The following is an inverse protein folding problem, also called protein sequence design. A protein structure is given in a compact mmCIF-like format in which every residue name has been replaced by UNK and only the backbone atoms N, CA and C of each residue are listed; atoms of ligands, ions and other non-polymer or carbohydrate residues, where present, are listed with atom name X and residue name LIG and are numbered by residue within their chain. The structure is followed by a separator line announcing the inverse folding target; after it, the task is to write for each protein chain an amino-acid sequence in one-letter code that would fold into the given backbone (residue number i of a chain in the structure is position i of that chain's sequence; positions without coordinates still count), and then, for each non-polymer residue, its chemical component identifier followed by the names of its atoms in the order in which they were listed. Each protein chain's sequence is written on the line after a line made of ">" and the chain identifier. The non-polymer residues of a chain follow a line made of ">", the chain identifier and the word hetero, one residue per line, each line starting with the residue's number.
data_IF_861514421106
#
_entry.id   IF_861514421106
#
_cell.length_a   1.000
_cell.length_b   1.000
_cell.length_c   1.000
_cell.angle_alpha   90.00
_cell.angle_beta   90.00
_cell.angle_gamma   90.00
#
_symmetry.space_group_name_H-M   'P 1'
#
loop_
_entity.id
_entity.type
_entity.pdbx_description
1 polymer ?
#
# COMPACT_ATOMS: atom_id res chain seq x y z
N UNK A 1 12.25 44.30 -6.25
CA UNK A 1 12.00 43.24 -5.88
C UNK A 1 11.79 42.31 -7.17
N UNK A 2 13.07 41.61 -7.77
CA UNK A 2 12.99 40.43 -8.57
C UNK A 2 14.18 39.29 -8.41
N UNK A 3 14.83 38.67 -7.46
CA UNK A 3 15.89 37.85 -7.01
C UNK A 3 15.37 37.07 -6.38
N UNK A 4 14.63 36.95 -5.35
CA UNK A 4 14.96 36.48 -4.30
C UNK A 4 13.59 34.77 -4.57
N UNK A 5 13.15 34.93 -5.29
CA UNK A 5 12.07 33.63 -5.76
C UNK A 5 12.83 32.72 -6.76
N UNK A 6 13.86 32.92 -7.34
CA UNK A 6 14.40 32.20 -8.17
C UNK A 6 14.92 30.70 -7.64
N UNK A 7 15.85 31.48 -6.56
CA UNK A 7 16.69 30.40 -5.58
C UNK A 7 16.03 29.13 -4.51
N UNK A 8 14.74 29.65 -4.72
CA UNK A 8 13.59 28.37 -3.74
C UNK A 8 13.20 27.06 -4.56
N UNK A 9 14.27 26.41 -3.84
CA UNK A 9 14.60 24.38 -4.54
C UNK A 9 13.43 23.79 -4.19
N UNK A 10 12.08 23.73 -4.53
CA UNK A 10 11.23 22.84 -4.47
C UNK A 10 11.52 21.86 -4.78
N UNK A 11 10.74 20.75 -3.82
CA UNK A 11 10.85 19.14 -4.14
C UNK A 11 10.32 18.88 -5.70
N UNK A 12 10.98 17.75 -6.76
CA UNK A 12 10.28 17.31 -7.63
C UNK A 12 9.27 16.21 -7.71
N UNK A 13 8.31 16.73 -7.88
CA UNK A 13 7.08 15.76 -8.57
C UNK A 13 7.75 15.25 -9.53
N UNK A 14 7.68 13.80 -9.25
CA UNK A 14 8.21 12.22 -9.72
C UNK A 14 7.23 12.11 -10.71
N UNK A 15 7.75 11.81 -11.89
CA UNK A 15 6.64 11.16 -12.51
C UNK A 15 7.24 9.73 -12.88
N UNK A 16 5.93 8.37 -12.98
CA UNK A 16 5.97 7.27 -12.42
C UNK A 16 4.90 6.32 -13.67
N UNK A 17 5.60 5.12 -14.12
CA UNK A 17 4.74 4.22 -15.19
C UNK A 17 3.70 3.43 -14.21
N UNK A 18 2.73 3.66 -14.18
CA UNK A 18 2.14 3.52 -12.93
C UNK A 18 1.93 1.45 -13.47
N UNK A 19 1.42 1.75 -14.84
CA UNK A 19 0.53 0.56 -15.71
C UNK A 19 1.83 -0.58 -15.55
N UNK A 20 3.12 -0.48 -14.98
CA UNK A 20 3.99 -1.21 -15.15
C UNK A 20 3.73 -2.57 -13.54
N UNK A 21 3.58 -1.75 -12.69
CA UNK A 21 2.97 -2.27 -11.41
C UNK A 21 2.13 -3.43 -11.47
N UNK A 22 1.29 -2.97 -12.85
CA UNK A 22 -0.39 -3.82 -12.54
C UNK A 22 -0.24 -4.82 -13.74
N UNK A 23 0.89 -5.08 -14.32
CA UNK A 23 0.83 -5.97 -15.03
C UNK A 23 0.79 -7.65 -14.86
N UNK A 24 0.25 -8.41 -14.97
CA UNK A 24 -0.13 -9.66 -14.82
C UNK A 24 1.50 -10.33 -14.28
N UNK A 25 1.80 -11.05 -12.96
CA UNK A 25 3.14 -11.80 -13.21
C UNK A 25 2.76 -12.82 -13.25
N UNK A 26 3.37 -13.66 -14.29
CA UNK A 26 3.64 -15.47 -14.67
C UNK A 26 4.59 -16.38 -13.50
N UNK A 27 3.63 -16.87 -13.12
CA UNK A 27 4.93 -18.08 -11.72
C UNK A 27 5.56 -19.16 -13.07
N UNK A 28 6.69 -19.28 -11.96
CA UNK A 28 8.10 -19.73 -12.85
C UNK A 28 7.98 -21.47 -12.13
N UNK A 29 7.03 -21.72 -11.54
CA UNK A 29 6.66 -23.41 -10.78
C UNK A 29 8.42 -23.11 -9.65
N UNK A 30 9.09 -21.86 -9.42
CA UNK A 30 10.29 -22.28 -8.48
C UNK A 30 9.78 -22.30 -7.21
N UNK A 31 10.53 -23.41 -6.80
CA UNK A 31 11.01 -23.36 -5.07
C UNK A 31 12.01 -22.72 -4.97
N UNK A 32 12.55 -21.97 -3.30
CA UNK A 32 13.90 -21.14 -3.69
C UNK A 32 14.55 -22.28 -2.81
N UNK A 33 16.41 -21.77 -3.67
CA UNK A 33 17.30 -22.44 -2.36
C UNK A 33 17.58 -22.25 -1.21
N UNK A 34 17.88 -22.79 -0.54
CA UNK A 34 18.80 -22.16 0.97
C UNK A 34 19.17 -21.12 0.62
N UNK A 35 20.17 -20.72 -0.22
CA UNK A 35 21.05 -19.71 -0.39
C UNK A 35 19.77 -18.52 -0.83
N UNK A 36 19.14 -18.48 -1.82
CA UNK A 36 18.14 -17.59 -2.11
C UNK A 36 16.76 -17.31 -1.17
N UNK A 37 16.75 -18.48 -0.35
CA UNK A 37 16.00 -18.14 1.04
C UNK A 37 16.39 -17.32 1.82
N UNK A 38 17.66 -17.20 1.93
CA UNK A 38 18.24 -16.37 2.82
C UNK A 38 18.82 -15.07 2.32
N UNK A 39 18.87 -15.01 1.20
CA UNK A 39 19.13 -13.61 0.07
C UNK A 39 17.18 -12.98 0.55
N UNK A 40 16.52 -13.40 -0.13
CA UNK A 40 15.25 -13.03 0.22
C UNK A 40 14.58 -12.43 1.65
N UNK A 41 15.27 -13.55 2.64
CA UNK A 41 14.84 -13.07 4.20
C UNK A 41 15.40 -12.05 4.55
N UNK A 42 17.08 -11.69 4.06
CA UNK A 42 17.66 -10.80 4.18
C UNK A 42 17.26 -9.52 3.57
N UNK A 43 16.78 -9.14 2.20
CA UNK A 43 16.14 -7.77 1.47
C UNK A 43 14.66 -7.74 2.59
N UNK A 44 14.03 -8.88 2.87
CA UNK A 44 12.49 -8.42 3.45
C UNK A 44 12.83 -7.86 5.07
N UNK A 45 13.68 -7.84 5.62
CA UNK A 45 13.71 -7.55 6.91
C UNK A 45 14.65 -6.60 6.93
N UNK A 46 15.20 -6.14 5.99
CA UNK A 46 15.92 -4.49 5.83
C UNK A 46 14.60 -3.49 5.47
N UNK A 47 13.42 -4.28 4.34
CA UNK A 47 12.87 -3.63 3.88
C UNK A 47 11.36 -3.14 5.35
N UNK A 48 11.54 -4.48 5.88
CA UNK A 48 10.40 -3.70 6.83
C UNK A 48 11.10 -3.02 7.79
N UNK A 49 12.18 -3.52 8.14
CA UNK A 49 12.96 -1.93 9.38
C UNK A 49 12.51 -1.18 8.43
N UNK A 50 12.59 -0.49 7.35
CA UNK A 50 12.65 0.76 7.24
C UNK A 50 12.03 1.25 7.14
N UNK A 51 10.66 0.59 6.36
CA UNK A 51 9.13 1.06 6.40
C UNK A 51 8.47 0.97 7.72
N UNK A 52 9.10 0.63 9.18
CA UNK A 52 8.61 0.38 10.65
C UNK A 52 9.31 1.27 11.09
N UNK A 53 10.36 1.71 10.89
CA UNK A 53 10.78 3.12 11.37
C UNK A 53 9.81 4.44 11.13
N UNK A 54 8.50 4.38 10.09
CA UNK A 54 8.43 5.84 9.79
C UNK A 54 7.20 5.40 10.31
N UNK A 55 6.39 4.20 10.89
CA UNK A 55 5.29 4.23 11.56
C UNK A 55 4.90 5.41 12.65
N UNK A 56 5.98 5.04 13.54
CA UNK A 56 5.37 6.55 14.95
C UNK A 56 5.45 7.69 14.40
N UNK A 57 6.01 8.44 13.82
CA UNK A 57 6.11 9.52 13.29
C UNK A 57 4.86 9.65 12.88
N UNK A 58 4.15 9.14 11.21
CA UNK A 58 3.02 9.31 11.10
C UNK A 58 1.75 9.15 11.99
N UNK A 59 1.65 7.80 13.18
CA UNK A 59 0.97 8.24 14.60
C UNK A 59 1.09 9.00 15.38
N UNK A 60 2.19 9.74 15.40
CA UNK A 60 2.47 11.25 16.06
C UNK A 60 1.68 11.78 15.49
N UNK A 61 1.58 12.42 13.89
CA UNK A 61 1.02 13.14 12.89
C UNK A 61 -0.07 13.04 13.14
N UNK A 62 -1.22 12.00 13.04
CA UNK A 62 -2.33 11.65 13.30
C UNK A 62 -2.77 12.40 14.79
N UNK A 63 -2.25 12.10 15.68
CA UNK A 63 -2.26 12.20 17.28
C UNK A 63 -2.13 14.18 17.26
N UNK A 64 -1.25 14.72 16.83
CA UNK A 64 -0.68 16.11 16.77
C UNK A 64 -1.85 17.02 16.03
N UNK A 65 -2.31 16.72 14.73
CA UNK A 65 -3.17 16.90 14.03
C UNK A 65 -4.64 16.94 14.02
N UNK A 66 -4.87 16.29 15.06
CA UNK A 66 -6.63 15.56 15.95
C UNK A 66 -7.39 16.85 15.90
N UNK A 67 -6.97 17.68 16.83
CA UNK A 67 -7.72 19.04 17.39
C UNK A 67 -7.54 20.47 16.12
N UNK A 68 -6.71 19.97 15.04
CA UNK A 68 -7.01 20.98 14.47
C UNK A 68 -7.78 20.92 13.16
N UNK A 69 -8.23 22.09 12.94
CA UNK A 69 -9.51 21.76 12.21
C UNK A 69 -9.39 22.87 10.79
N UNK A 70 -8.49 23.61 10.72
CA UNK A 70 -8.22 24.15 9.46
C UNK A 70 -7.51 23.43 8.22
N UNK A 71 -7.86 24.03 7.08
CA UNK A 71 -7.72 22.88 5.70
C UNK A 71 -6.68 22.48 5.46
N UNK A 72 -5.49 22.70 5.60
CA UNK A 72 -4.14 22.21 5.62
C UNK A 72 -4.17 20.85 6.53
N UNK A 73 -4.45 20.90 7.82
CA UNK A 73 -4.37 19.96 8.37
C UNK A 73 -5.32 18.70 8.18
N UNK A 74 -6.41 19.28 7.93
CA UNK A 74 -7.32 18.28 7.41
C UNK A 74 -6.91 17.41 6.33
N UNK A 75 -6.44 18.68 5.05
CA UNK A 75 -6.17 17.27 4.19
C UNK A 75 -4.39 16.62 4.37
N UNK A 76 -3.97 16.96 5.32
CA UNK A 76 -2.79 16.13 5.74
C UNK A 76 -3.20 15.36 6.59
N UNK A 77 -3.32 15.15 7.17
CA UNK A 77 -4.66 14.23 8.28
C UNK A 77 -4.88 13.06 7.10
N UNK A 78 -5.94 13.44 6.12
CA UNK A 78 -6.71 12.30 5.28
C UNK A 78 -4.91 11.61 4.25
N UNK A 79 -4.29 12.47 4.18
CA UNK A 79 -3.00 12.24 3.16
C UNK A 79 -2.10 10.94 4.15
N UNK A 80 -1.74 11.55 5.42
CA UNK A 80 -0.80 10.76 6.39
C UNK A 80 -1.79 9.45 6.60
N UNK A 81 -3.29 9.39 6.70
CA UNK A 81 -4.29 8.12 7.51
C UNK A 81 -3.85 7.21 6.18
N UNK A 82 -3.85 7.26 4.99
CA UNK A 82 -3.71 6.57 3.64
C UNK A 82 -2.78 5.66 3.28
N UNK A 83 -1.70 6.72 3.89
CA UNK A 83 -0.11 6.34 3.62
C UNK A 83 0.11 5.59 5.01
N UNK A 84 -0.23 5.78 6.19
CA UNK A 84 -0.15 5.07 7.09
C UNK A 84 -0.94 3.16 6.64
N UNK A 85 -2.24 3.39 6.47
CA UNK A 85 -3.28 1.99 5.81
C UNK A 85 -1.96 1.15 4.87
N UNK A 86 -1.45 2.01 4.18
CA UNK A 86 -0.33 1.50 2.84
C UNK A 86 1.15 1.09 3.19
N UNK A 87 1.48 0.99 4.74
CA UNK A 87 2.53 0.48 4.53
C UNK A 87 2.42 -0.24 5.80
N UNK A 88 1.45 0.03 6.52
CA UNK A 88 1.08 -1.31 7.70
C UNK A 88 0.82 -2.59 7.21
N UNK A 89 -0.37 -2.47 5.92
CA UNK A 89 -0.25 -3.42 4.79
C UNK A 89 0.51 -3.85 4.14
N UNK A 90 1.86 -3.72 4.01
CA UNK A 90 2.59 -3.61 3.33
C UNK A 90 3.85 -4.43 3.74
N UNK A 91 3.56 -4.07 5.13
CA UNK A 91 4.71 -4.49 6.36
C UNK A 91 3.93 -6.01 6.48
N UNK A 92 2.68 -6.33 7.10
CA UNK A 92 1.95 -7.50 7.29
C UNK A 92 1.87 -8.21 6.25
N UNK A 93 1.72 -8.22 4.76
CA UNK A 93 2.10 -8.77 3.62
C UNK A 93 3.35 -9.44 3.40
N UNK A 94 4.27 -8.66 3.71
CA UNK A 94 5.91 -8.86 4.09
C UNK A 94 6.24 -10.32 4.84
N UNK A 95 5.74 -9.63 6.12
CA UNK A 95 5.66 -10.60 7.37
C UNK A 95 4.79 -11.59 6.75
N UNK A 96 4.11 -11.82 6.77
CA UNK A 96 3.10 -12.95 6.21
C UNK A 96 4.40 -13.90 4.84
N UNK A 97 4.28 -13.16 3.90
CA UNK A 97 4.89 -13.82 3.20
C UNK A 97 6.31 -14.64 3.33
N UNK A 98 7.08 -13.75 4.51
CA UNK A 98 8.45 -14.27 5.16
C UNK A 98 8.53 -15.55 5.99
N UNK A 99 7.01 -15.67 6.75
CA UNK A 99 7.07 -16.51 7.64
C UNK A 99 6.09 -18.08 6.18
N UNK A 100 5.54 -17.75 5.46
CA UNK A 100 5.36 -18.43 4.17
C UNK A 100 6.64 -19.52 3.74
N UNK A 101 7.62 -18.57 3.50
CA UNK A 101 9.10 -18.88 2.82
C UNK A 101 9.67 -19.21 4.01
N UNK A 102 9.85 -18.95 4.90
CA UNK A 102 10.78 -19.76 6.80
C UNK A 102 9.81 -21.09 7.17
N UNK A 103 8.56 -21.33 6.61
CA UNK A 103 7.78 -22.27 7.25
C UNK A 103 8.58 -23.73 6.95
N UNK A 104 9.17 -24.30 8.35
CA UNK A 104 9.59 -25.93 7.74
C UNK A 104 8.35 -27.01 7.72
N UNK A 105 7.67 -26.54 8.59
CA UNK A 105 6.16 -27.63 9.02
C UNK A 105 5.21 -27.17 7.59
N UNK A 106 4.59 -28.38 7.37
CA UNK A 106 3.44 -27.83 6.00
C UNK A 106 2.72 -27.48 6.78
N UNK A 107 2.04 -28.13 7.94
CA UNK A 107 0.79 -27.27 7.88
C UNK A 107 1.07 -25.54 8.75
N UNK A 108 2.27 -25.18 8.99
CA UNK A 108 2.69 -23.50 9.45
C UNK A 108 2.60 -23.04 7.92
N UNK A 109 2.89 -23.63 7.09
CA UNK A 109 3.12 -23.32 5.37
C UNK A 109 1.93 -23.07 5.01
N UNK A 110 0.78 -24.29 5.38
CA UNK A 110 -0.42 -23.99 4.74
C UNK A 110 -1.52 -22.42 5.70
N UNK A 111 -0.67 -22.39 6.44
CA UNK A 111 -1.47 -21.83 7.49
C UNK A 111 -1.33 -19.82 7.34
N UNK A 112 0.35 -20.16 6.74
CA UNK A 112 0.89 -18.64 6.59
C UNK A 112 0.29 -18.09 5.03
N UNK A 113 -0.25 -19.28 4.05
CA UNK A 113 -0.57 -18.90 3.14
C UNK A 113 -1.92 -18.55 3.59
N UNK A 114 -2.34 -18.92 4.23
CA UNK A 114 -4.12 -18.22 4.57
C UNK A 114 -3.86 -17.00 5.06
N UNK A 115 -2.73 -17.00 5.54
CA UNK A 115 -3.18 -15.41 5.98
C UNK A 115 -2.71 -14.38 5.65
N UNK A 116 -1.60 -14.72 4.66
CA UNK A 116 -1.42 -13.79 3.63
C UNK A 116 -2.39 -13.32 2.94
N UNK A 117 -3.31 -14.20 2.26
CA UNK A 117 -4.68 -14.06 1.23
C UNK A 117 -5.46 -13.05 2.28
N UNK A 118 -5.50 -13.76 3.45
CA UNK A 118 -6.61 -12.91 3.42
C UNK A 118 -5.85 -11.21 4.10
N UNK A 119 -4.57 -10.92 4.13
CA UNK A 119 -3.92 -9.58 4.15
C UNK A 119 -4.62 -8.89 2.26
N UNK A 120 -3.67 -10.17 1.51
CA UNK A 120 -3.96 -9.50 0.05
C UNK A 120 -5.65 -9.28 -0.38
N UNK A 121 -6.49 -9.97 0.25
CA UNK A 121 -7.89 -9.99 0.08
C UNK A 121 -8.68 -8.70 0.77
N UNK A 122 -8.60 -8.63 2.28
CA UNK A 122 -8.96 -7.23 2.71
C UNK A 122 -7.95 -6.19 2.48
N UNK A 123 -6.75 -6.23 2.51
CA UNK A 123 -5.67 -4.94 2.36
C UNK A 123 -6.61 -4.92 1.07
N UNK A 124 -6.85 -5.02 -0.27
CA UNK A 124 -6.78 -4.40 -1.92
C UNK A 124 -8.38 -4.10 -1.14
N UNK A 125 -9.47 -4.29 -0.68
CA UNK A 125 -10.76 -4.47 -0.21
C UNK A 125 -10.82 -2.91 0.55
N UNK A 126 -10.02 -2.42 1.80
CA UNK A 126 -9.55 -1.80 2.44
C UNK A 126 -9.19 -0.47 1.82
N UNK A 127 -7.91 -0.71 0.47
CA UNK A 127 -7.64 -0.03 0.17
C UNK A 127 -8.60 0.72 -1.13
N UNK A 128 -9.20 0.30 -2.08
CA UNK A 128 -10.05 0.10 -3.18
C UNK A 128 -11.39 -0.35 -2.99
N UNK A 129 -11.60 -1.30 -2.90
CA UNK A 129 -13.09 -1.99 -3.06
C UNK A 129 -12.87 -3.03 -4.03
N UNK A 130 -14.11 -3.86 -4.03
CA UNK A 130 -14.20 -4.86 -4.96
C UNK A 130 -15.91 -4.60 -5.95
N UNK A 131 -16.56 -3.62 -5.33
CA UNK A 131 -17.55 -3.04 -6.00
C UNK A 131 -17.26 -1.54 -5.86
N UNK A 132 -18.90 -0.77 -5.40
CA UNK A 132 -19.08 0.50 -5.43
C UNK A 132 -19.55 0.56 -3.90
N UNK A 133 -20.30 -0.15 -3.52
CA UNK A 133 -20.26 -0.17 -2.05
C UNK A 133 -19.24 -0.31 -0.61
N UNK A 134 -18.39 -1.08 -1.85
CA UNK A 134 -17.08 -1.51 -0.95
C UNK A 134 -16.10 -0.24 -0.97
N UNK A 135 -16.34 0.53 -2.24
CA UNK A 135 -15.39 1.66 -2.91
C UNK A 135 -15.45 2.72 -2.22
N UNK A 136 -16.81 3.24 -1.72
CA UNK A 136 -16.89 4.24 -1.35
C UNK A 136 -16.59 3.89 0.34
N UNK A 137 -16.29 3.30 1.17
CA UNK A 137 -15.66 2.94 2.42
C UNK A 137 -14.34 2.80 2.29
N UNK A 138 -13.51 2.91 1.03
CA UNK A 138 -12.37 2.39 1.05
C UNK A 138 -11.34 3.38 1.06
N UNK A 139 -9.70 3.23 1.26
CA UNK A 139 -9.01 4.55 1.88
C UNK A 139 -9.16 5.02 0.48
N UNK A 140 -8.95 4.71 -0.66
CA UNK A 140 -8.53 5.96 -1.96
C UNK A 140 -9.95 6.76 -2.52
N UNK A 141 -11.52 6.45 -1.67
CA UNK A 141 -12.18 7.83 -2.25
C UNK A 141 -11.92 8.27 -1.09
N UNK A 142 -11.44 8.11 0.41
CA UNK A 142 -11.19 9.65 1.16
C UNK A 142 -10.22 10.70 0.74
N UNK A 143 -9.27 9.91 -0.37
CA UNK A 143 -8.56 11.25 -0.75
C UNK A 143 -9.13 12.08 -2.29
N UNK A 144 -10.57 11.13 -2.59
CA UNK A 144 -11.25 12.19 -3.84
C UNK A 144 -11.53 13.61 -3.56
N UNK A 145 -12.12 14.05 -2.09
CA UNK A 145 -12.74 15.52 -2.08
C UNK A 145 -11.34 16.39 -1.52
N UNK A 146 -10.41 15.51 -1.71
CA UNK A 146 -9.05 16.56 -1.23
C UNK A 146 -8.31 16.72 -2.35
N UNK A 147 -8.04 15.90 -3.71
CA UNK A 147 -8.00 15.97 -5.16
C UNK A 147 -8.27 17.74 -5.66
N UNK A 148 -8.87 18.03 -5.51
CA UNK A 148 -9.22 19.67 -5.92
C UNK A 148 -8.28 20.33 -5.64
N UNK A 149 -7.69 20.49 -4.39
CA UNK A 149 -6.70 21.07 -3.89
C UNK A 149 -5.10 21.12 -4.40
N UNK A 150 -4.73 19.98 -5.39
CA UNK A 150 -3.49 19.34 -5.78
C UNK A 150 -3.51 19.93 -7.35
N UNK A 151 -1.78 20.17 -8.28
CA UNK A 151 -2.17 20.73 -9.37
C UNK A 151 -2.17 19.63 -10.04
N UNK A 152 -2.45 20.01 -11.57
CA UNK A 152 -2.86 18.84 -12.79
C UNK A 152 -2.42 17.70 -12.18
N UNK A 153 -1.52 17.74 -12.51
CA UNK A 153 -0.14 16.45 -12.79
C UNK A 153 -0.66 15.53 -11.89
N UNK A 154 -0.63 15.54 -10.07
CA UNK A 154 -1.54 15.00 -9.39
C UNK A 154 -2.42 14.47 -9.64
N UNK A 155 -3.45 15.33 -10.06
CA UNK A 155 -4.89 15.02 -10.44
C UNK A 155 -4.45 13.55 -11.66
N UNK A 156 -3.92 13.60 -12.59
CA UNK A 156 -3.49 13.02 -13.44
C UNK A 156 -3.10 12.26 -13.09
N UNK A 157 -1.88 11.66 -12.18
CA UNK A 157 -1.39 10.23 -11.45
C UNK A 157 -2.91 9.77 -10.53
N UNK A 158 -3.57 10.66 -9.98
CA UNK A 158 -4.80 10.00 -9.27
C UNK A 158 -5.69 9.20 -10.19
N UNK A 159 -5.70 10.18 -11.24
CA UNK A 159 -6.92 9.19 -12.16
C UNK A 159 -6.12 7.88 -13.17
N UNK A 160 -4.80 7.89 -13.19
CA UNK A 160 -4.55 7.25 -13.75
C UNK A 160 -4.58 5.63 -13.19
N UNK A 161 -3.50 6.03 -11.70
CA UNK A 161 -4.20 5.01 -11.19
C UNK A 161 -5.42 4.40 -10.51
N UNK A 162 -6.71 5.41 -10.16
CA UNK A 162 -8.22 4.82 -9.89
C UNK A 162 -8.41 4.17 -11.33
N UNK A 163 -8.22 4.45 -12.26
CA UNK A 163 -8.58 3.30 -13.48
C UNK A 163 -7.70 1.87 -13.49
N UNK A 164 -6.48 1.74 -13.11
CA UNK A 164 -5.80 0.97 -12.97
C UNK A 164 -6.33 -0.12 -11.73
N UNK A 165 -6.79 0.86 -10.45
CA UNK A 165 -6.99 0.19 -9.32
C UNK A 165 -8.97 -0.59 -9.80
N UNK A 166 -9.32 0.14 -10.68
CA UNK A 166 -11.11 0.00 -10.98
C UNK A 166 -10.59 -1.59 -11.79
N UNK A 167 -9.62 -1.56 -12.89
CA UNK A 167 -9.50 -3.18 -13.38
C UNK A 167 -9.36 -4.17 -12.50
N UNK A 168 -8.17 -3.76 -11.63
CA UNK A 168 -7.29 -5.14 -10.95
C UNK A 168 -8.35 -5.04 -10.09
N UNK A 169 -9.57 -4.81 -9.31
CA UNK A 169 -10.95 -4.84 -8.73
C UNK A 169 -12.11 -5.72 -9.47
N UNK A 170 -11.63 -6.29 -10.65
CA UNK A 170 -12.52 -6.56 -11.52
C UNK A 170 -12.00 -8.06 -11.77
N UNK A 171 -10.57 -8.49 -11.10
CA UNK A 171 -10.11 -9.58 -11.89
C UNK A 171 -10.33 -10.52 -10.61
N UNK A 172 -10.54 -11.55 -10.72
CA UNK A 172 -10.83 -13.37 -10.15
C UNK A 172 -10.07 -13.72 -9.31
N UNK A 173 -8.88 -13.10 -9.50
CA UNK A 173 -7.95 -13.48 -8.39
C UNK A 173 -7.55 -13.31 -6.95
N UNK A 174 -8.74 -12.56 -6.41
CA UNK A 174 -8.74 -12.05 -4.92
C UNK A 174 -8.41 -13.13 -3.53
N UNK A 175 -8.59 -14.20 -4.25
CA UNK A 175 -8.25 -14.97 -2.75
C UNK A 175 -10.18 -15.27 -2.02
N UNK A 176 -10.64 -14.99 -2.80
CA UNK A 176 -12.21 -14.63 -1.54
C UNK A 176 -12.66 -15.91 -0.87
N UNK A 177 -12.60 -17.08 -1.33
CA UNK A 177 -13.26 -18.08 -1.04
C UNK A 177 -11.59 -18.45 -0.35
N UNK A 178 -10.91 -18.49 0.17
CA UNK A 178 -10.39 -18.91 0.78
C UNK A 178 -9.81 -18.04 2.11
N UNK A 179 -9.64 -16.31 1.72
CA UNK A 179 -10.47 -15.79 2.90
C UNK A 179 -11.55 -15.86 3.49
N UNK A 180 -12.10 -16.30 3.23
CA UNK A 180 -13.99 -16.69 3.72
C UNK A 180 -13.85 -17.69 4.69
N UNK A 181 -13.09 -18.65 4.17
CA UNK A 181 -12.92 -19.87 5.19
C UNK A 181 -11.82 -19.64 6.18
N UNK A 182 -10.91 -18.99 6.03
CA UNK A 182 -10.02 -18.24 7.29
C UNK A 182 -10.25 -17.20 8.31
N UNK A 183 -11.28 -16.43 7.64
CA UNK A 183 -12.05 -15.21 8.50
C UNK A 183 -13.74 -15.96 8.89
N UNK A 184 -13.90 -17.11 8.58
CA UNK A 184 -14.87 -17.61 9.54
C UNK A 184 -14.98 -18.59 10.02
N UNK A 185 -13.89 -19.21 9.94
CA UNK A 185 -13.34 -20.17 10.46
C UNK A 185 -13.88 -21.80 9.86
N UNK A 186 -14.47 -21.91 8.59
CA UNK A 186 -15.75 -23.23 8.33
C UNK A 186 -14.75 -24.23 8.12
N UNK A 187 -14.49 -24.84 9.32
CA UNK A 187 -13.53 -26.32 9.52
C UNK A 187 -13.77 -27.21 8.08
N UNK A 188 -14.88 -27.53 7.44
CA UNK A 188 -14.65 -28.09 6.62
C UNK A 188 -14.39 -27.73 5.06
N UNK A 189 -14.52 -26.41 4.72
CA UNK A 189 -13.94 -25.69 3.63
C UNK A 189 -12.25 -25.37 3.83
N UNK A 190 -11.89 -24.78 5.52
CA UNK A 190 -10.88 -24.34 5.55
C UNK A 190 -9.71 -25.73 6.06
N UNK A 191 -10.26 -26.89 6.67
CA UNK A 191 -9.32 -28.33 6.18
C UNK A 191 -9.00 -28.52 4.47
N UNK A 192 -10.19 -28.54 4.22
CA UNK A 192 -10.04 -29.02 2.22
C UNK A 192 -9.13 -27.89 1.52
N UNK A 193 -8.83 -26.68 1.84
CA UNK A 193 -8.11 -25.81 1.09
C UNK A 193 -6.46 -25.76 2.00
N UNK A 194 -7.03 -26.28 3.07
CA UNK A 194 -4.99 -26.61 4.36
C UNK A 194 -4.82 -27.81 3.29
N UNK A 195 -5.56 -28.75 2.63
CA UNK A 195 -4.90 -30.06 2.43
C UNK A 195 -4.06 -29.50 0.78
N UNK A 196 -4.67 -28.56 -0.09
CA UNK A 196 -4.26 -28.82 -1.37
C UNK A 196 -3.12 -28.51 -1.75
N UNK A 197 -2.68 -28.70 -2.51
CA UNK A 197 -0.66 -28.46 -3.10
C UNK A 197 0.10 -27.50 -3.09
N UNK A 198 0.46 -27.29 -2.26
CA UNK A 198 1.34 -25.53 -2.59
C UNK A 198 2.21 -25.17 -3.01
N UNK A 199 1.66 -24.27 -4.52
CA UNK A 199 2.97 -24.09 -5.42
C UNK A 199 3.84 -22.71 -4.63
N UNK A 200 4.86 -22.67 -4.35
CA UNK A 200 5.48 -21.60 -3.78
C UNK A 200 5.55 -20.06 -4.14
N UNK A 201 5.64 -20.35 -5.80
CA UNK A 201 6.05 -19.28 -6.86
C UNK A 201 4.38 -18.77 -6.94
N UNK A 202 3.55 -19.60 -7.22
CA UNK A 202 2.53 -18.80 -7.30
C UNK A 202 1.73 -18.28 -6.26
N UNK A 203 2.02 -18.27 -4.87
CA UNK A 203 1.67 -17.94 -3.65
C UNK A 203 2.46 -16.52 -3.96
N UNK A 204 3.53 -16.52 -3.90
CA UNK A 204 4.17 -15.40 -4.16
C UNK A 204 3.98 -14.23 -4.96
N UNK A 205 4.47 -15.00 -6.45
CA UNK A 205 3.74 -13.51 -7.51
C UNK A 205 2.43 -13.38 -7.16
N UNK A 206 1.38 -13.78 -6.45
CA UNK A 206 -0.10 -13.48 -6.69
C UNK A 206 0.27 -12.48 -5.07
N UNK A 207 0.85 -12.82 -4.18
CA UNK A 207 0.75 -11.84 -3.18
C UNK A 207 1.69 -10.40 -3.26
N UNK A 208 2.80 -10.35 -4.68
CA UNK A 208 3.04 -9.20 -5.74
C UNK A 208 2.25 -8.73 -5.64
N UNK A 209 0.95 -8.88 -6.59
CA UNK A 209 0.10 -8.14 -6.69
C UNK A 209 -0.51 -7.48 -5.91
N UNK A 210 -0.47 -7.22 -4.79
CA UNK A 210 -1.54 -6.68 -4.19
C UNK A 210 0.15 -5.36 -3.50
N UNK A 211 1.41 -5.95 -3.35
CA UNK A 211 2.34 -5.16 -2.75
C UNK A 211 2.86 -4.38 -3.74
N UNK A 212 2.72 -4.52 -5.53
CA UNK A 212 2.74 -3.96 -6.42
C UNK A 212 2.09 -2.45 -6.28
N UNK A 213 0.82 -2.90 -6.36
CA UNK A 213 -0.43 -1.79 -6.12
C UNK A 213 -0.20 -0.68 -4.37
N UNK A 214 0.18 -1.25 -3.79
CA UNK A 214 0.66 -0.78 -2.75
C UNK A 214 1.74 0.18 -3.05
N UNK A 215 3.01 -0.50 -3.09
CA UNK A 215 3.98 0.72 -3.79
C UNK A 215 3.78 1.42 -4.52
N UNK A 216 2.93 1.46 -6.12
CA UNK A 216 2.17 2.20 -6.67
C UNK A 216 1.42 3.49 -5.73
N UNK A 217 0.55 2.94 -5.05
CA UNK A 217 0.11 4.21 -4.35
C UNK A 217 0.76 4.88 -3.43
N UNK A 218 1.55 4.44 -2.77
CA UNK A 218 3.00 4.97 -2.01
C UNK A 218 3.95 5.60 -2.66
N UNK A 219 4.40 5.83 -3.59
CA UNK A 219 4.90 6.29 -4.62
C UNK A 219 4.31 7.56 -5.19
N UNK A 220 2.97 7.34 -5.38
CA UNK A 220 1.75 9.01 -5.52
C UNK A 220 1.68 8.98 -4.38
N UNK A 221 1.53 9.00 -2.95
CA UNK A 221 1.41 9.35 -1.79
C UNK A 221 2.61 10.29 -1.54
N UNK A 222 3.56 10.51 -2.16
CA UNK A 222 4.62 10.21 -1.75
C UNK A 222 4.82 11.40 -2.17
N UNK A 223 4.20 11.69 -3.81
CA UNK A 223 4.12 12.87 -4.84
C UNK A 223 3.22 14.09 -3.96
N UNK A 224 2.20 13.36 -3.36
CA UNK A 224 1.20 14.30 -2.68
C UNK A 224 1.72 15.04 -1.22
N UNK A 225 2.72 14.52 -1.05
CA UNK A 225 3.15 14.91 0.52
C UNK A 225 4.20 16.22 0.08
N UNK A 226 5.16 15.42 -1.06
CA UNK A 226 6.05 16.83 -1.72
C UNK A 226 5.65 18.19 -2.25
N UNK A 227 3.79 17.94 -2.38
CA UNK A 227 2.88 19.05 -3.01
C UNK A 227 2.65 19.95 -1.43
N UNK A 228 2.11 18.92 -0.21
CA UNK A 228 2.03 19.65 0.48
C UNK A 228 3.38 20.38 1.14
N UNK A 229 5.00 19.38 1.39
CA UNK A 229 5.74 20.43 1.77
C UNK A 229 6.30 21.29 0.91
N UNK A 230 5.90 21.70 -0.73
CA UNK A 230 6.05 22.59 -0.99
C UNK A 230 4.97 23.78 -1.16
N UNK A 231 4.03 23.22 -0.84
CA UNK A 231 3.54 24.84 -0.25
C UNK A 231 3.68 25.64 1.17
N UNK A 232 3.98 24.48 2.28
CA UNK A 232 4.79 24.44 3.37
C UNK A 232 5.78 25.84 3.03
N UNK A 233 6.85 25.23 2.39
CA UNK A 233 7.71 25.96 1.93
C UNK A 233 7.51 27.46 1.84
N UNK A 234 6.71 27.58 0.43
CA UNK A 234 6.06 28.81 -0.18
C UNK A 234 5.89 29.84 1.27
N UNK A 235 4.92 29.09 1.94
CA UNK A 235 4.03 29.88 3.01
C UNK A 235 5.27 30.32 4.18
N UNK A 236 6.59 29.17 4.51
CA UNK A 236 7.15 29.80 5.21
C UNK A 236 8.18 31.17 5.33
N UNK A 237 8.73 30.74 3.49
CA UNK A 237 9.29 32.13 2.68
C UNK A 237 8.41 33.52 2.51
N UNK A 238 7.07 33.12 2.67
CA UNK A 238 6.23 34.41 2.61
C UNK A 238 5.97 35.45 3.97
N UNK A 239 6.46 34.64 5.13
CA UNK A 239 6.01 34.78 6.72
C UNK A 239 4.80 34.56 6.94
N UNK A 240 4.01 33.52 6.19
CA UNK A 240 2.65 33.42 6.19
C UNK A 240 2.31 32.42 7.38
N UNK A 241 3.11 31.68 7.63
CA UNK A 241 3.75 30.87 9.01
C UNK A 241 3.47 31.17 9.91
N UNK A 242 2.28 31.57 10.92
CA UNK A 242 2.01 32.53 11.97
C UNK A 242 2.67 31.26 12.83
N UNK A 243 3.30 31.25 14.53
CA UNK A 243 3.76 30.67 15.61
C UNK A 243 2.32 30.20 16.13
#
# INVERSE_FOLDING_TARGET
>A
MNGDFADIQYAQIREYKYAQWFKEVQYNGKTLSESERKEFISVIDSTITQYSEGLPLMTNILEDTKEKHDEYHKIDRIVVSVYLFVLITMIDSMVAGKYFILADRDYDRRFMRGKLFVILNEGFKKLYGFNEKSHKKSEWDTLLPIMKYFPEVINRQYQELTYLLENQSHTSSWWKDERNFETHLDSENLYKSRQEEIVESKVMMDSLKLFNTLMAVSNFLGNVHTCLFNFLVRKYHKGELSE
#
